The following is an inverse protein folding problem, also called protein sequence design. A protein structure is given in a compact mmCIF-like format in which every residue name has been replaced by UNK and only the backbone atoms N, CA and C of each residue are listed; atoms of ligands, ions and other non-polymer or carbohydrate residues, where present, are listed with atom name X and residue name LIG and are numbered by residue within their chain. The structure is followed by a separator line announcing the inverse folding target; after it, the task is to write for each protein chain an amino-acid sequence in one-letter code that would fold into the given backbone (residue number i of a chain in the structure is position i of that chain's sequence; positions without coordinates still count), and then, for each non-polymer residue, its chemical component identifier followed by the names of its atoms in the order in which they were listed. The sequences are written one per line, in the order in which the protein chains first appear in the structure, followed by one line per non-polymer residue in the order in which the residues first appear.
data_IF_801474750706
#
_entry.id   IF_801474750706
#
_cell.length_a   1.000
_cell.length_b   1.000
_cell.length_c   1.000
_cell.angle_alpha   90.00
_cell.angle_beta   90.00
_cell.angle_gamma   90.00
#
_symmetry.space_group_name_H-M   'P 1'
#
loop_
_entity.id
_entity.type
_entity.pdbx_description
1 polymer ?
#
# COMPACT_ATOMS: atom_id res chain seq x y z
N UNK A 1 -9.25 13.70 -11.70
CA UNK A 1 -8.34 13.75 -10.56
C UNK A 1 -7.56 12.40 -10.14
N UNK A 2 -7.83 10.91 -11.13
CA UNK A 2 -7.11 10.48 -11.05
C UNK A 2 -5.57 10.22 -11.60
N UNK A 3 -6.22 10.97 -12.94
CA UNK A 3 -5.02 10.51 -14.19
C UNK A 3 -3.54 11.45 -13.28
N UNK A 4 -4.37 13.27 -12.94
CA UNK A 4 -3.04 13.94 -12.14
C UNK A 4 -2.43 12.79 -10.57
N UNK A 5 -3.04 11.75 -9.91
CA UNK A 5 -2.65 11.13 -9.09
C UNK A 5 -1.49 10.10 -9.58
N UNK A 6 -1.87 9.57 -10.39
CA UNK A 6 -0.61 8.58 -11.49
C UNK A 6 0.81 9.49 -11.87
N UNK A 7 0.43 10.38 -12.73
CA UNK A 7 1.58 11.64 -13.17
C UNK A 7 2.01 11.85 -12.24
N UNK A 8 1.81 12.26 -10.65
CA UNK A 8 2.95 12.61 -9.63
C UNK A 8 3.54 11.22 -9.01
N UNK A 9 2.78 10.33 -8.66
CA UNK A 9 3.49 8.92 -8.21
C UNK A 9 4.80 8.53 -9.42
N UNK A 10 4.40 8.61 -10.62
CA UNK A 10 5.46 8.60 -11.76
C UNK A 10 6.20 9.75 -11.23
N UNK A 11 5.94 10.52 -11.36
CA UNK A 11 7.35 11.61 -11.14
C UNK A 11 7.96 11.61 -9.70
N UNK A 12 7.74 11.50 -8.62
CA UNK A 12 7.94 11.18 -7.53
C UNK A 12 9.00 9.84 -7.65
N UNK A 13 8.76 8.61 -7.91
CA UNK A 13 9.46 6.93 -8.29
C UNK A 13 10.32 7.72 -9.21
N UNK A 14 10.24 8.43 -10.27
CA UNK A 14 11.27 8.80 -11.26
C UNK A 14 12.54 10.01 -10.07
N UNK A 15 12.40 10.71 -9.33
CA UNK A 15 13.31 11.40 -8.97
C UNK A 15 13.64 10.79 -7.97
N UNK A 16 13.30 9.98 -7.12
CA UNK A 16 13.70 8.89 -6.41
C UNK A 16 14.63 7.84 -6.83
N UNK A 17 14.55 7.40 -8.37
CA UNK A 17 15.48 6.68 -8.93
C UNK A 17 16.33 7.74 -9.41
N UNK A 18 16.48 8.64 -8.88
CA UNK A 18 17.45 9.21 -9.71
C UNK A 18 18.32 10.12 -8.26
N UNK A 19 18.15 9.25 -7.14
CA UNK A 19 18.60 9.98 -6.14
C UNK A 19 19.98 9.90 -5.89
N UNK A 20 20.74 8.29 -6.30
CA UNK A 20 21.23 7.39 -6.47
C UNK A 20 22.81 8.53 -7.26
N UNK A 21 22.07 8.47 -8.45
CA UNK A 21 23.16 8.98 -9.39
C UNK A 21 23.48 10.63 -9.04
N UNK A 22 23.01 11.41 -7.88
CA UNK A 22 23.47 12.95 -7.55
C UNK A 22 24.10 12.42 -6.05
N UNK A 23 25.04 11.07 -6.19
CA UNK A 23 25.41 11.11 -4.81
C UNK A 23 24.57 10.95 -3.15
N UNK A 24 23.53 11.08 -3.26
CA UNK A 24 22.63 10.58 -2.21
C UNK A 24 22.45 8.99 -1.74
N UNK A 25 22.63 8.40 -0.80
CA UNK A 25 23.23 7.30 -0.16
C UNK A 25 21.28 6.44 -0.53
N UNK A 26 20.73 6.39 -1.98
CA UNK A 26 18.96 6.05 -1.95
C UNK A 26 19.05 5.18 -3.13
N UNK A 27 18.91 3.97 -3.27
CA UNK A 27 19.06 3.17 -4.11
C UNK A 27 17.16 2.92 -4.47
N UNK A 28 16.53 2.77 -6.20
CA UNK A 28 15.49 2.58 -6.07
C UNK A 28 15.30 1.21 -6.81
N UNK A 29 14.92 0.13 -5.62
CA UNK A 29 15.11 -0.95 -6.42
C UNK A 29 13.60 -1.83 -6.80
N UNK A 30 13.43 -2.18 -7.90
CA UNK A 30 12.67 -2.67 -8.64
C UNK A 30 12.14 -3.69 -8.18
N UNK A 31 10.53 -3.61 -8.06
CA UNK A 31 9.95 -4.71 -6.95
C UNK A 31 10.13 -6.24 -8.12
N UNK A 32 9.77 -5.95 -9.17
CA UNK A 32 10.04 -7.25 -9.83
C UNK A 32 11.43 -7.89 -9.63
N UNK A 33 12.62 -7.36 -9.60
CA UNK A 33 13.60 -7.79 -9.63
C UNK A 33 13.94 -7.87 -8.11
N UNK A 34 13.18 -7.80 -7.33
CA UNK A 34 12.80 -7.72 -5.62
C UNK A 34 13.23 -8.87 -5.02
N UNK A 35 11.93 -9.36 -5.82
CA UNK A 35 10.89 -10.88 -5.64
C UNK A 35 11.97 -11.98 -6.33
N UNK A 36 12.56 -11.46 -7.19
CA UNK A 36 13.15 -12.32 -8.35
C UNK A 36 14.69 -13.18 -7.24
N UNK A 37 15.58 -11.52 -6.88
CA UNK A 37 16.49 -11.72 -5.90
C UNK A 37 16.57 -12.25 -5.16
N UNK A 38 14.73 -11.91 -4.35
CA UNK A 38 14.90 -12.57 -2.70
C UNK A 38 14.45 -14.35 -2.61
N UNK A 39 14.30 -14.66 -4.01
CA UNK A 39 13.38 -15.83 -4.14
C UNK A 39 11.85 -15.47 -3.73
N UNK A 40 11.27 -14.88 -3.53
CA UNK A 40 9.50 -15.01 -3.24
C UNK A 40 9.10 -15.66 -3.89
N UNK A 41 9.20 -16.73 -3.99
CA UNK A 41 8.51 -17.47 -5.02
C UNK A 41 6.88 -18.02 -4.88
N UNK A 42 6.29 -17.33 -3.38
CA UNK A 42 5.16 -17.55 -3.43
C UNK A 42 4.36 -16.35 -4.38
N UNK A 43 4.79 -14.94 -4.47
CA UNK A 43 4.60 -14.31 -4.92
C UNK A 43 4.62 -14.47 -6.63
N UNK A 44 3.64 -13.82 -7.38
CA UNK A 44 3.32 -14.05 -9.03
C UNK A 44 3.36 -12.22 -9.42
N UNK A 45 4.71 -12.01 -10.18
CA UNK A 45 4.26 -10.98 -11.00
C UNK A 45 3.11 -10.91 -11.97
N UNK A 46 1.92 -10.22 -11.87
CA UNK A 46 1.10 -10.03 -12.95
C UNK A 46 1.06 -8.86 -13.82
N UNK A 47 1.81 -7.84 -14.10
CA UNK A 47 2.49 -6.95 -14.80
C UNK A 47 3.09 -5.67 -13.96
N UNK A 48 3.47 -4.35 -15.21
CA UNK A 48 3.81 -3.54 -14.90
C UNK A 48 2.84 -2.39 -14.97
N UNK A 49 3.22 -0.84 -14.47
CA UNK A 49 2.20 0.28 -15.03
C UNK A 49 3.61 1.12 -14.75
N UNK A 50 4.33 1.74 -15.24
CA UNK A 50 5.59 2.92 -15.16
C UNK A 50 6.52 1.77 -13.94
N UNK A 51 6.74 2.27 -13.12
CA UNK A 51 7.31 1.92 -11.86
C UNK A 51 6.39 1.08 -11.11
N UNK A 52 5.19 0.90 -10.91
CA UNK A 52 4.14 0.29 -10.12
C UNK A 52 4.23 -1.59 -10.64
N UNK A 53 4.30 -2.30 -9.65
CA UNK A 53 4.68 -3.23 -9.65
C UNK A 53 3.29 -4.44 -9.34
N UNK A 54 2.65 -4.95 -10.00
CA UNK A 54 1.43 -5.81 -9.78
C UNK A 54 1.97 -6.97 -9.30
N UNK A 55 1.69 -7.35 -8.00
CA UNK A 55 1.69 -8.71 -7.20
C UNK A 55 0.50 -9.33 -7.24
N UNK A 56 0.84 -10.37 -6.74
CA UNK A 56 -0.38 -11.67 -6.46
C UNK A 56 0.22 -12.53 -5.20
N UNK A 57 -0.87 -12.83 -4.44
CA UNK A 57 -0.01 -13.63 -3.75
C UNK A 57 -1.18 -14.59 -3.24
N UNK A 58 -0.89 -16.07 -4.25
CA UNK A 58 -2.44 -17.28 -3.97
C UNK A 58 -2.92 -17.61 -2.97
N UNK A 59 -1.82 -17.94 -2.12
CA UNK A 59 -2.00 -18.65 -0.94
C UNK A 59 -3.15 -17.10 0.21
N UNK A 60 -3.22 -16.24 0.37
CA UNK A 60 -3.83 -15.78 0.97
C UNK A 60 -4.72 -14.42 -0.10
N UNK A 61 -5.20 -15.29 -1.60
CA UNK A 61 -5.89 -14.35 -2.71
C UNK A 61 -5.45 -13.09 -2.56
N UNK A 62 -4.35 -12.22 -2.34
CA UNK A 62 -4.16 -10.94 -2.23
C UNK A 62 -3.47 -10.35 -3.29
N UNK A 63 -4.00 -9.53 -4.37
CA UNK A 63 -3.56 -8.55 -5.31
C UNK A 63 -3.70 -7.05 -5.08
N UNK A 64 -2.29 -6.68 -5.34
CA UNK A 64 -1.71 -5.37 -4.62
C UNK A 64 -0.48 -4.78 -5.78
N UNK A 65 -1.11 -3.44 -5.96
CA UNK A 65 0.17 -2.32 -6.57
C UNK A 65 1.63 -1.91 -5.10
N UNK A 66 2.45 -2.77 -5.95
CA UNK A 66 3.23 -1.88 -4.84
C UNK A 66 4.02 -0.58 -5.60
N UNK A 67 4.39 0.62 -5.46
CA UNK A 67 4.87 1.63 -5.85
C UNK A 67 6.62 1.45 -6.08
N UNK A 68 6.93 0.72 -5.30
CA UNK A 68 7.99 0.62 -5.17
C UNK A 68 9.23 0.03 -3.95
N UNK A 69 10.43 0.03 -4.04
CA UNK A 69 11.24 -0.65 -2.37
C UNK A 69 12.38 0.71 -3.04
N UNK A 70 13.12 0.98 -2.07
CA UNK A 70 14.01 1.59 -1.79
C UNK A 70 15.10 1.15 -0.71
N UNK A 71 16.68 1.48 -0.97
CA UNK A 71 17.39 1.03 -0.51
C UNK A 71 18.20 2.16 0.08
N UNK A 72 18.20 2.60 1.14
CA UNK A 72 18.48 3.77 2.12
C UNK A 72 19.57 3.45 3.09
N UNK A 73 20.86 3.62 3.43
CA UNK A 73 21.48 3.54 3.99
C UNK A 73 22.15 1.75 4.13
N UNK A 74 21.94 0.95 3.18
CA UNK A 74 22.22 -0.27 3.31
C UNK A 74 20.58 -0.81 4.07
N UNK A 75 19.78 -0.43 4.04
CA UNK A 75 18.19 -0.61 4.88
C UNK A 75 17.56 -0.63 3.61
N UNK A 76 16.66 -1.61 3.84
CA UNK A 76 15.62 -1.56 2.90
C UNK A 76 14.06 -1.10 3.20
N UNK A 77 13.64 -0.64 2.72
CA UNK A 77 11.93 0.20 2.98
C UNK A 77 11.11 -0.13 1.56
N UNK A 78 10.07 -0.17 2.09
CA UNK A 78 8.88 -0.77 0.96
C UNK A 78 8.21 1.17 0.83
N UNK A 79 8.32 1.60 -0.60
CA UNK A 79 7.85 2.74 -0.78
C UNK A 79 6.23 2.55 -0.83
N UNK A 80 5.98 3.55 -0.48
CA UNK A 80 4.57 4.31 -0.87
C UNK A 80 4.10 5.07 -0.81
N UNK A 81 3.61 5.95 -1.51
CA UNK A 81 3.21 7.16 -2.03
C UNK A 81 1.89 7.86 -1.89
N UNK A 82 1.21 8.84 -1.48
CA UNK A 82 0.04 9.06 -0.86
C UNK A 82 0.08 10.36 -1.68
N UNK A 83 -0.73 10.82 -2.42
CA UNK A 83 -1.71 12.69 -2.76
C UNK A 83 -2.83 12.66 -1.43
N UNK A 84 -2.36 13.80 -1.55
CA UNK A 84 -3.94 14.57 -0.36
C UNK A 84 -4.29 15.84 -0.78
N UNK A 85 -5.18 16.34 -0.42
CA UNK A 85 -5.75 17.69 -0.30
C UNK A 85 -4.93 18.58 0.74
N UNK A 86 -4.65 19.98 1.00
CA UNK A 86 -3.85 20.59 1.89
C UNK A 86 -4.59 20.77 3.06
N UNK A 87 -5.46 20.23 2.83
CA UNK A 87 -6.43 20.72 4.36
C UNK A 87 -6.16 19.05 5.07
N UNK A 88 -6.08 17.81 4.18
CA UNK A 88 -5.41 16.60 5.03
C UNK A 88 -4.16 16.54 5.39
N UNK A 89 -3.34 17.48 4.55
CA UNK A 89 -1.86 17.16 4.62
C UNK A 89 -1.49 18.18 5.68
N UNK A 90 -1.53 19.49 6.08
CA UNK A 90 -1.74 20.03 7.17
C UNK A 90 -1.88 19.34 8.27
N UNK A 91 -2.52 18.55 8.66
CA UNK A 91 -3.26 17.80 10.09
C UNK A 91 -2.95 16.64 9.95
N UNK A 92 -1.96 16.19 8.67
CA UNK A 92 -1.45 14.76 9.08
C UNK A 92 0.22 14.23 9.84
N UNK A 93 0.26 13.93 10.94
CA UNK A 93 0.71 13.41 11.94
C UNK A 93 1.82 12.53 12.02
N UNK A 94 0.76 11.74 11.27
CA UNK A 94 1.13 9.93 10.92
C UNK A 94 0.75 9.81 9.85
N UNK A 95 0.97 7.93 9.44
CA UNK A 95 0.59 7.34 8.38
C UNK A 95 -0.90 6.91 8.76
N UNK A 96 -1.74 7.71 8.07
CA UNK A 96 -2.89 6.84 8.17
C UNK A 96 -3.59 5.57 8.67
N UNK A 97 -4.98 5.85 9.45
CA UNK A 97 -5.13 4.53 9.62
C UNK A 97 -5.83 3.55 8.36
N UNK A 98 -6.07 4.06 7.62
CA UNK A 98 -6.75 4.00 6.83
C UNK A 98 -5.93 2.82 5.57
N UNK A 99 -4.43 3.71 5.74
CA UNK A 99 -3.24 2.91 5.17
C UNK A 99 -2.35 1.41 6.00
N UNK A 100 -2.71 1.23 6.98
CA UNK A 100 -2.16 0.57 7.90
C UNK A 100 -2.35 -1.17 7.39
N UNK A 101 -3.38 -1.41 6.94
CA UNK A 101 -4.05 -2.50 6.35
C UNK A 101 -3.15 -2.85 5.10
N UNK A 102 -3.10 -1.82 4.02
CA UNK A 102 -1.90 -2.06 3.28
C UNK A 102 -0.60 -2.14 3.16
N UNK A 103 -0.03 -1.21 4.44
CA UNK A 103 1.16 -1.41 4.61
C UNK A 103 1.52 -2.77 5.23
N UNK A 104 0.80 -3.46 6.41
CA UNK A 104 0.68 -4.24 6.47
C UNK A 104 0.71 -5.62 5.26
N UNK A 105 -0.27 -5.63 4.66
CA UNK A 105 -0.17 -6.36 3.25
C UNK A 105 0.86 -6.62 3.00
N UNK A 106 1.78 -5.66 2.16
CA UNK A 106 3.49 -5.56 1.50
C UNK A 106 4.33 -6.08 2.82
N UNK A 107 4.16 -5.60 4.10
CA UNK A 107 5.28 -6.52 5.11
C UNK A 107 5.38 -7.96 4.75
N UNK A 108 4.10 -8.41 4.70
CA UNK A 108 3.58 -10.01 4.84
C UNK A 108 4.14 -10.34 3.59
N UNK A 109 3.43 -9.65 2.78
CA UNK A 109 3.99 -10.39 1.03
C UNK A 109 6.04 -10.57 0.99
N UNK A 110 6.29 -9.01 0.99
CA UNK A 110 7.72 -8.82 0.46
C UNK A 110 8.47 -9.02 1.57
N UNK A 111 8.44 -9.53 2.67
CA UNK A 111 9.11 -9.84 4.09
C UNK A 111 9.68 -8.67 4.37
N UNK A 112 9.25 -7.33 4.28
CA UNK A 112 10.19 -5.84 4.69
C UNK A 112 8.79 -5.43 6.09
N UNK A 113 9.91 -5.05 6.92
CA UNK A 113 8.88 -4.85 8.14
C UNK A 113 8.38 -3.22 8.02
N UNK A 114 9.15 -2.37 7.52
CA UNK A 114 9.59 -0.96 7.33
C UNK A 114 9.20 -0.40 5.96
N UNK A 115 7.94 0.55 6.07
CA UNK A 115 7.30 0.84 5.32
C UNK A 115 7.25 2.74 5.12
N UNK A 116 8.06 3.45 3.86
CA UNK A 116 8.58 4.72 3.77
C UNK A 116 7.07 5.27 2.67
N UNK A 117 6.42 5.92 3.65
CA UNK A 117 5.24 6.42 3.13
C UNK A 117 5.24 8.27 2.53
N UNK A 118 5.37 8.64 1.81
CA UNK A 118 5.57 9.59 1.10
C UNK A 118 4.37 10.32 0.88
N UNK A 119 3.77 11.11 1.65
CA UNK A 119 2.28 12.26 1.84
C UNK A 119 3.16 13.67 0.79
N UNK A 120 2.03 13.65 -0.38
CA UNK A 120 2.50 14.64 -1.01
C UNK A 120 0.85 15.41 -0.88
N UNK A 121 1.73 16.89 -0.36
CA UNK A 121 0.22 17.99 -0.56
C UNK A 121 0.00 18.21 -2.29
N UNK A 122 -1.07 18.26 -2.58
CA UNK A 122 -1.50 18.05 -4.34
C UNK A 122 -1.71 19.48 -4.91
N UNK A 123 -1.77 20.53 -3.76
CA UNK A 123 -1.96 21.85 -3.94
C UNK A 123 -0.41 22.78 -4.53
N UNK A 124 0.88 22.40 -3.47
CA UNK A 124 2.07 23.10 -3.43
C UNK A 124 3.29 21.55 -4.15
N UNK A 125 3.26 20.12 -3.64
CA UNK A 125 4.29 19.89 -4.06
C UNK A 125 4.74 19.74 -2.76
N UNK A 126 4.55 19.92 -1.45
CA UNK A 126 5.02 19.58 -0.47
C UNK A 126 5.25 18.13 0.20
N UNK A 127 5.65 17.78 1.12
CA UNK A 127 6.51 16.38 1.42
C UNK A 127 6.33 16.13 2.71
N UNK A 128 5.46 15.23 3.02
CA UNK A 128 5.79 14.53 4.43
C UNK A 128 6.27 12.97 4.07
N UNK A 129 6.96 12.68 4.99
CA UNK A 129 7.97 11.44 4.78
C UNK A 129 7.75 10.55 6.24
N UNK A 130 6.94 9.49 6.59
CA UNK A 130 6.86 8.99 7.63
C UNK A 130 7.22 7.16 7.44
N UNK A 131 8.05 7.15 8.00
CA UNK A 131 8.19 5.12 8.38
C UNK A 131 7.30 4.52 9.12
N UNK A 132 6.68 3.71 8.81
CA UNK A 132 6.01 2.40 9.55
C UNK A 132 6.64 1.47 9.93
N UNK A 133 6.93 1.06 11.32
CA UNK A 133 7.21 -0.46 11.23
C UNK A 133 6.22 -1.68 11.56
N UNK A 134 6.05 -2.43 10.91
CA UNK A 134 4.87 -3.25 10.74
C UNK A 134 5.39 -4.26 12.23
N UNK A 135 4.48 -4.26 12.69
CA UNK A 135 4.86 -5.58 13.92
C UNK A 135 4.11 -6.93 13.22
N UNK A 136 4.37 -7.78 14.63
CA UNK A 136 3.68 -9.27 14.35
C UNK A 136 2.45 -9.40 14.60
N UNK A 137 1.94 -8.31 15.30
CA UNK A 137 0.48 -8.47 15.81
C UNK A 137 -0.54 -7.81 14.93
N UNK A 138 0.37 -6.37 13.87
CA UNK A 138 -0.67 -6.34 12.76
C UNK A 138 -0.78 -7.25 12.04
N UNK A 139 0.03 -8.14 11.48
CA UNK A 139 0.48 -9.00 10.94
C UNK A 139 -0.75 -9.88 11.14
N UNK A 140 -0.76 -10.35 12.15
CA UNK A 140 -1.65 -11.59 13.42
C UNK A 140 -2.85 -10.84 13.15
N UNK A 141 -3.69 -9.41 13.20
CA UNK A 141 -4.40 -9.39 13.01
C UNK A 141 -5.00 -9.06 11.18
N UNK A 142 -4.38 -8.76 10.66
CA UNK A 142 -4.88 -8.96 9.25
C UNK A 142 -5.14 -10.45 8.91
N UNK A 143 -4.53 -11.34 8.67
CA UNK A 143 -4.43 -12.55 8.53
C UNK A 143 -5.52 -13.11 8.94
N UNK A 144 -5.83 -12.53 10.30
CA UNK A 144 -7.22 -13.10 11.04
C UNK A 144 -8.51 -12.80 9.87
N UNK A 145 -8.36 -11.31 9.67
CA UNK A 145 -9.15 -10.60 8.93
C UNK A 145 -9.19 -10.93 7.46
N UNK A 146 -8.21 -11.70 7.12
CA UNK A 146 -8.50 -12.43 5.78
C UNK A 146 -9.24 -14.00 6.04
N UNK A 147 -8.61 -14.23 6.94
CA UNK A 147 -9.41 -15.68 7.46
C UNK A 147 -10.79 -15.72 7.01
N UNK A 148 -11.04 -14.13 7.86
CA UNK A 148 -12.60 -14.28 8.08
C UNK A 148 -13.61 -13.63 6.65
N UNK A 149 -12.45 -12.92 5.83
CA UNK A 149 -13.32 -13.01 4.64
C UNK A 149 -13.53 -14.45 4.01
N UNK A 150 -12.48 -15.06 3.58
CA UNK A 150 -12.24 -15.88 2.84
C UNK A 150 -13.16 -17.42 2.94
N UNK A 151 -13.80 -17.14 4.91
CA UNK A 151 -14.90 -17.85 5.39
C UNK A 151 -16.10 -17.38 5.13
N UNK A 152 -16.01 -15.91 4.84
CA UNK A 152 -17.77 -15.88 4.12
C UNK A 152 -17.51 -15.95 2.77
N UNK A 153 -16.81 -15.98 1.50
CA UNK A 153 -16.68 -15.97 0.34
C UNK A 153 -16.66 -17.81 0.22
N UNK A 154 -16.33 -18.93 0.59
CA UNK A 154 -16.25 -20.08 0.85
C UNK A 154 -17.75 -20.56 0.82
N UNK A 155 -19.03 -19.82 2.25
CA UNK A 155 -19.87 -19.80 2.51
C UNK A 155 -21.12 -19.47 2.06
N UNK A 156 -20.55 -18.85 0.78
CA UNK A 156 -21.55 -17.51 0.16
C UNK A 156 -22.31 -16.58 0.64
N UNK A 157 -21.83 -16.57 2.17
CA UNK A 157 -22.84 -15.47 3.74
C UNK A 157 -21.91 -14.05 3.18
N UNK A 158 -22.83 -13.03 2.98
CA UNK A 158 -22.23 -11.59 3.10
C UNK A 158 -21.89 -11.69 4.88
N UNK A 159 -21.28 -10.95 5.10
CA UNK A 159 -20.44 -10.57 6.15
C UNK A 159 -21.81 -9.59 6.98
N UNK A 160 -21.43 -9.39 8.35
CA UNK A 160 -22.24 -8.74 9.05
C UNK A 160 -21.89 -7.08 8.78
N UNK A 161 -22.90 -5.80 8.69
CA UNK A 161 -22.85 -4.70 8.89
C UNK A 161 -21.94 -4.43 9.89
N UNK A 162 -21.33 -3.60 9.97
CA UNK A 162 -20.18 -3.12 11.17
C UNK A 162 -21.06 -2.14 11.78
N UNK A 163 -20.75 -2.33 12.72
CA UNK A 163 -21.93 -1.55 13.71
C UNK A 163 -21.55 0.16 13.72
N UNK A 164 -20.22 0.13 13.95
CA UNK A 164 -19.71 1.57 13.29
C UNK A 164 -19.68 2.23 12.37
N UNK A 165 -20.21 1.79 10.90
CA UNK A 165 -20.08 2.10 9.88
C UNK A 165 -21.01 3.40 9.23
N UNK A 166 -20.47 4.13 9.11
CA UNK A 166 -21.05 5.81 8.62
C UNK A 166 -21.78 5.63 7.62
N UNK A 167 -23.24 6.82 7.83
CA UNK A 167 -24.03 6.33 6.72
C UNK A 167 -23.84 7.34 5.84
N UNK A 168 -22.79 7.79 5.28
CA UNK A 168 -21.95 8.21 4.40
C UNK A 168 -21.32 6.67 3.65
N UNK A 169 -20.33 6.35 3.92
CA UNK A 169 -20.44 4.90 3.73
C UNK A 169 -21.23 4.19 3.11
N UNK A 170 -22.39 4.10 3.48
CA UNK A 170 -23.64 3.43 2.85
C UNK A 170 -23.97 4.07 1.66
N UNK A 171 -24.10 5.44 1.62
CA UNK A 171 -24.51 6.08 0.73
C UNK A 171 -23.65 5.59 -0.83
N UNK A 172 -22.58 5.51 -0.49
CA UNK A 172 -21.49 5.13 -1.98
C UNK A 172 -21.11 4.24 -1.98
N UNK A 173 -21.93 2.75 -1.33
CA UNK A 173 -21.45 1.55 -1.29
C UNK A 173 -22.11 1.01 -2.21
N UNK A 174 -21.56 -0.21 -3.26
CA UNK A 174 -22.19 -1.01 -4.11
C UNK A 174 -22.98 -2.14 -3.67
N UNK A 175 -22.39 -2.40 -3.04
CA UNK A 175 -23.76 -3.51 -1.30
C UNK A 175 -24.48 -3.07 -0.80
N UNK A 176 -24.92 -1.72 -1.27
CA UNK A 176 -26.18 -1.13 -0.24
C UNK A 176 -27.53 -1.73 -0.36
N UNK A 177 -27.83 -2.58 -1.18
CA UNK A 177 -28.91 -2.89 -1.88
C UNK A 177 -29.28 -4.95 -1.18
N UNK A 178 -27.69 -5.17 -0.98
CA UNK A 178 -27.71 -6.29 -0.11
C UNK A 178 -27.94 -6.31 1.32
N UNK A 179 -27.19 -5.65 1.83
CA UNK A 179 -26.73 -5.26 3.07
C UNK A 179 -27.98 -4.67 4.47
N UNK A 180 -29.33 -3.92 3.55
CA UNK A 180 -29.96 -3.81 4.31
C UNK A 180 -31.36 -4.48 4.51
N UNK A 181 -30.73 -5.85 4.67
CA UNK A 181 -31.48 -6.72 5.32
C UNK A 181 -31.15 -7.39 7.04
#
# INVERSE_FOLDING_TARGET
ICESGTDRHERIQRAVSQMQAIGIDCEYVDVAQFVQERELNYLQVRGKSGFETKLYYPELNISFLCDGIIKYKGKYYILEIKTESIYKWQSREFVADDHLNQATTYSICLGLDDVLFLYENRDNCDKKAYILHVTEDMKAELLKKVEECDTYVSNLIPPPKPADVSKKACTYCSYKTVCKK
#
